data_IF_568646732238
#
_entry.id   IF_568646732238
#
_cell.length_a   1.000
_cell.length_b   1.000
_cell.length_c   1.000
_cell.angle_alpha   90.00
_cell.angle_beta   90.00
_cell.angle_gamma   90.00
#
_symmetry.space_group_name_H-M   'P 1'
#
loop_
_entity.id
_entity.type
_entity.pdbx_description
1 polymer ?
#
# COMPACT_ATOMS: atom_id res chain seq x y z
N UNK A 1 17.83 -7.26 20.53
CA UNK A 1 17.34 -6.70 19.24
C UNK A 1 18.66 -6.80 18.00
N UNK A 2 20.11 -6.71 18.43
CA UNK A 2 21.01 -7.15 16.86
C UNK A 2 20.54 -8.13 16.34
N UNK A 3 20.56 -9.78 16.49
CA UNK A 3 19.81 -10.90 16.00
C UNK A 3 18.88 -10.92 15.01
N UNK A 4 17.83 -9.68 15.21
CA UNK A 4 17.08 -9.36 14.61
C UNK A 4 17.59 -8.67 13.10
N UNK A 5 18.52 -7.62 13.28
CA UNK A 5 18.88 -6.73 12.50
C UNK A 5 19.59 -7.78 11.06
N UNK A 6 20.68 -8.68 11.82
CA UNK A 6 21.09 -9.43 11.26
C UNK A 6 20.37 -10.11 9.96
N UNK A 7 19.62 -10.85 10.25
CA UNK A 7 18.56 -11.67 9.02
C UNK A 7 17.94 -10.42 8.29
N UNK A 8 17.75 -9.30 8.61
CA UNK A 8 17.28 -8.67 7.38
C UNK A 8 18.47 -7.90 6.38
N UNK A 9 19.89 -8.36 6.81
CA UNK A 9 20.61 -7.92 5.64
C UNK A 9 20.98 -8.99 4.58
N UNK A 10 20.24 -10.30 4.84
CA UNK A 10 20.19 -11.14 3.74
C UNK A 10 19.57 -10.50 2.44
N UNK A 11 19.95 -10.64 1.24
CA UNK A 11 19.11 -10.67 0.56
C UNK A 11 18.10 -11.56 -0.56
N UNK A 12 18.27 -12.89 0.36
CA UNK A 12 16.77 -13.44 -0.17
C UNK A 12 15.94 -13.28 1.02
N UNK A 13 16.08 -13.19 2.03
CA UNK A 13 15.21 -12.63 2.72
C UNK A 13 14.07 -11.49 2.83
N UNK A 14 15.26 -10.52 2.32
CA UNK A 14 14.57 -9.21 1.95
C UNK A 14 13.59 -9.60 0.66
N UNK A 15 14.22 -10.21 -0.22
CA UNK A 15 13.61 -10.57 -1.73
C UNK A 15 11.98 -11.52 -1.58
N UNK A 16 11.97 -12.27 -0.43
CA UNK A 16 10.86 -13.44 0.16
C UNK A 16 10.29 -12.60 0.09
N UNK A 17 10.27 -11.62 1.61
CA UNK A 17 9.31 -10.35 1.96
C UNK A 17 8.79 -10.20 1.48
N UNK A 18 9.30 -9.34 0.19
CA UNK A 18 9.00 -8.14 -0.93
C UNK A 18 8.12 -9.50 -2.17
N UNK A 19 9.01 -10.14 -2.55
CA UNK A 19 7.72 -10.90 -3.08
C UNK A 19 5.82 -11.07 -2.65
N UNK A 20 5.99 -11.49 -1.42
CA UNK A 20 4.90 -11.72 -0.35
C UNK A 20 4.36 -10.44 -0.06
N UNK A 21 4.46 -9.39 -0.04
CA UNK A 21 4.06 -8.04 0.27
C UNK A 21 3.35 -8.01 -1.07
N UNK A 22 4.58 -7.83 -2.16
CA UNK A 22 3.90 -7.46 -3.71
C UNK A 22 2.41 -8.29 -4.11
N UNK A 23 2.61 -9.99 -3.87
CA UNK A 23 1.73 -10.46 -3.76
C UNK A 23 0.05 -10.60 -3.20
N UNK A 24 0.29 -9.65 -2.16
CA UNK A 24 -0.67 -9.36 -1.07
C UNK A 24 -1.20 -8.10 -1.80
N UNK A 25 -0.35 -7.53 -2.13
CA UNK A 25 -1.06 -5.77 -2.68
C UNK A 25 -1.37 -6.01 -3.81
N UNK A 26 -1.07 -6.82 -4.81
CA UNK A 26 -1.65 -7.31 -6.15
C UNK A 26 -3.10 -7.95 -5.72
N UNK A 27 -3.30 -8.85 -5.07
CA UNK A 27 -4.51 -9.40 -4.47
C UNK A 27 -5.40 -8.44 -4.43
N UNK A 28 -5.34 -7.39 -3.54
CA UNK A 28 -6.53 -6.58 -3.38
C UNK A 28 -7.24 -6.02 -4.63
N UNK A 29 -6.77 -5.75 -5.87
CA UNK A 29 -7.59 -5.52 -6.79
C UNK A 29 -8.69 -6.51 -6.85
N UNK A 30 -8.24 -7.78 -7.11
CA UNK A 30 -9.57 -8.85 -7.97
C UNK A 30 -10.44 -8.98 -6.40
N UNK A 31 -9.51 -8.77 -5.12
CA UNK A 31 -10.48 -9.07 -3.79
C UNK A 31 -11.73 -7.70 -3.78
N UNK A 32 -11.16 -6.75 -3.98
CA UNK A 32 -12.02 -5.42 -3.99
C UNK A 32 -13.01 -5.32 -4.65
N UNK A 33 -12.77 -5.96 -6.16
CA UNK A 33 -13.87 -6.14 -7.16
C UNK A 33 -14.68 -6.99 -7.08
N UNK A 34 -14.39 -8.18 -6.38
CA UNK A 34 -15.26 -9.71 -6.41
C UNK A 34 -15.88 -8.79 -4.79
N UNK A 35 -16.14 -8.11 -3.71
CA UNK A 35 -16.08 -7.30 -2.59
C UNK A 35 -17.59 -6.91 -2.97
N UNK A 36 -17.44 -6.00 -4.03
CA UNK A 36 -17.95 -4.97 -4.68
C UNK A 36 -19.37 -5.68 -5.35
N UNK A 37 -19.48 -6.75 -5.62
CA UNK A 37 -19.88 -7.91 -6.89
C UNK A 37 -20.47 -8.41 -5.23
N UNK A 38 -20.35 -8.83 -4.44
CA UNK A 38 -20.94 -9.62 -3.41
C UNK A 38 -21.71 -9.34 -3.11
N UNK A 39 -21.21 -7.58 -2.41
CA UNK A 39 -22.30 -6.57 -1.63
C UNK A 39 -23.43 -5.96 -2.56
N UNK A 40 -23.38 -6.00 -3.74
CA UNK A 40 -24.08 -5.48 -4.20
C UNK A 40 -23.87 -4.17 -4.37
N UNK A 41 -22.49 -3.54 -4.58
CA UNK A 41 -22.07 -2.37 -4.19
C UNK A 41 -21.82 -1.38 -5.60
N UNK A 42 -22.98 -0.74 -5.79
CA UNK A 42 -23.06 -0.39 -7.59
C UNK A 42 -21.98 1.05 -7.81
N UNK A 43 -21.32 1.02 -8.87
CA UNK A 43 -20.25 1.91 -9.11
C UNK A 43 -20.52 3.34 -9.07
N UNK A 44 -21.92 4.06 -8.86
CA UNK A 44 -22.33 5.50 -8.79
C UNK A 44 -22.55 5.26 -7.56
N UNK A 45 -22.23 4.13 -6.51
CA UNK A 45 -22.89 4.88 -4.91
C UNK A 45 -21.81 4.82 -4.36
N UNK A 46 -20.96 5.90 -4.24
CA UNK A 46 -20.07 6.25 -3.25
C UNK A 46 -19.88 6.80 -2.40
N UNK A 47 -21.43 6.26 -1.52
CA UNK A 47 -20.77 6.36 0.26
C UNK A 47 -20.90 5.04 0.03
N UNK A 48 -21.60 3.81 -0.48
CA UNK A 48 -21.55 2.45 0.01
C UNK A 48 -20.28 1.79 -0.38
N UNK A 49 -19.26 2.71 -1.49
CA UNK A 49 -17.75 2.31 -1.69
C UNK A 49 -16.86 2.68 -0.48
N UNK A 50 -16.88 4.41 -0.22
CA UNK A 50 -16.48 4.18 1.50
C UNK A 50 -16.81 3.65 2.89
N UNK A 51 -17.62 3.34 2.88
CA UNK A 51 -18.69 2.49 3.87
C UNK A 51 -17.90 1.17 3.64
N UNK A 52 -17.79 0.74 2.60
CA UNK A 52 -16.91 -0.84 2.35
C UNK A 52 -15.42 -0.63 2.69
N UNK A 53 -14.80 0.59 1.81
CA UNK A 53 -13.46 0.31 2.42
C UNK A 53 -13.03 0.82 4.15
N UNK A 54 -13.67 1.71 4.28
CA UNK A 54 -14.07 1.89 5.94
C UNK A 54 -13.95 0.68 7.24
N UNK A 55 -15.01 -0.24 6.33
CA UNK A 55 -14.74 -1.20 7.67
C UNK A 55 -13.55 -1.88 7.13
N UNK A 56 -13.15 -2.69 6.10
CA UNK A 56 -12.12 -2.70 5.68
C UNK A 56 -10.87 -2.59 6.65
N UNK A 57 -10.53 -0.68 6.63
CA UNK A 57 -9.40 -0.50 7.36
C UNK A 57 -9.44 -0.84 9.07
N UNK A 58 -10.96 -0.92 9.21
CA UNK A 58 -11.79 -0.69 10.67
C UNK A 58 -10.76 -2.69 11.52
N UNK A 59 -11.11 -3.32 10.56
CA UNK A 59 -10.71 -4.52 10.47
C UNK A 59 -9.83 -4.95 10.50
N UNK A 60 -8.94 -4.51 9.66
CA UNK A 60 -7.46 -4.35 9.51
C UNK A 60 -6.70 -4.12 10.56
N UNK A 61 -6.96 -2.80 11.06
CA UNK A 61 -6.86 -2.10 12.13
C UNK A 61 -6.35 -2.67 13.64
N UNK A 62 -8.14 -2.94 13.89
CA UNK A 62 -7.95 -4.27 15.04
C UNK A 62 -6.88 -5.59 14.78
N UNK A 63 -7.21 -6.45 13.60
CA UNK A 63 -6.41 -7.55 13.45
C UNK A 63 -4.89 -7.29 13.92
N UNK A 64 -4.71 -6.32 13.01
CA UNK A 64 -3.25 -5.74 13.57
C UNK A 64 -2.80 -5.46 14.84
N UNK A 65 -3.57 -4.68 15.43
CA UNK A 65 -3.18 -4.64 16.82
C UNK A 65 -3.40 -5.65 17.88
N UNK A 66 -4.20 -6.70 17.77
CA UNK A 66 -4.11 -8.16 18.29
C UNK A 66 -2.85 -8.95 17.47
N UNK A 67 -3.19 -8.91 16.46
CA UNK A 67 -1.42 -9.84 16.47
C UNK A 67 -0.54 -9.31 16.75
N UNK A 68 0.06 -7.82 17.09
CA UNK A 68 1.28 -7.21 17.40
C UNK A 68 0.98 -7.28 18.74
N UNK A 69 0.00 -7.29 19.65
CA UNK A 69 0.32 -7.42 21.26
C UNK A 69 0.48 -8.69 21.52
N UNK A 70 -0.52 -9.85 21.29
CA UNK A 70 0.16 -11.14 21.13
C UNK A 70 1.55 -11.19 20.97
N UNK A 71 1.62 -10.83 19.56
CA UNK A 71 3.49 -11.16 19.18
C UNK A 71 4.60 -10.26 20.16
N UNK A 72 4.11 -9.68 21.26
CA UNK A 72 5.32 -8.69 21.68
C UNK A 72 4.52 -8.97 23.40
N UNK A 73 3.73 -9.93 23.89
CA UNK A 73 2.96 -9.88 24.50
C UNK A 73 3.00 -8.75 26.03
N UNK A 74 2.71 -7.61 25.29
CA UNK A 74 2.08 -6.00 25.53
C UNK A 74 0.98 -5.65 24.83
N UNK A 75 0.21 -5.00 25.61
CA UNK A 75 -0.63 -4.19 24.96
C UNK A 75 -0.48 -2.66 23.75
N UNK A 76 -0.07 -2.96 22.33
CA UNK A 76 0.61 -2.16 21.90
C UNK A 76 -0.28 -0.60 22.24
N UNK A 77 0.21 -0.12 22.51
CA UNK A 77 -0.65 1.62 22.55
C UNK A 77 0.39 2.68 21.83
N UNK A 78 -0.08 3.51 20.96
CA UNK A 78 0.41 4.71 20.63
C UNK A 78 1.05 5.52 21.36
N UNK A 79 2.37 6.37 21.67
CA UNK A 79 2.45 6.97 22.25
C UNK A 79 1.62 8.45 22.05
N UNK A 80 1.21 8.81 23.00
CA UNK A 80 0.30 10.13 23.01
C UNK A 80 1.32 11.59 22.47
N UNK A 81 2.18 11.73 22.59
CA UNK A 81 3.72 12.30 21.76
C UNK A 81 3.54 12.22 20.10
N UNK A 82 3.10 10.96 19.96
CA UNK A 82 3.21 10.74 18.43
C UNK A 82 1.42 10.83 17.78
N UNK A 83 0.88 11.31 18.45
CA UNK A 83 -0.36 11.22 17.97
C UNK A 83 -0.78 11.90 16.90
N UNK A 84 -0.71 13.25 17.03
CA UNK A 84 -0.53 14.33 16.13
C UNK A 84 -0.16 14.33 14.69
N UNK A 85 1.13 13.44 14.75
CA UNK A 85 1.66 13.23 13.32
C UNK A 85 1.44 11.80 12.74
N UNK A 86 0.90 10.58 13.44
CA UNK A 86 0.08 9.71 13.06
C UNK A 86 -1.33 9.92 12.33
N UNK A 87 -1.85 11.18 13.19
CA UNK A 87 -3.23 11.74 12.22
C UNK A 87 -2.86 12.24 11.17
N UNK A 88 -2.07 13.14 11.04
CA UNK A 88 -1.41 13.96 9.74
C UNK A 88 -1.15 12.90 9.04
N UNK A 89 -0.24 11.39 9.10
CA UNK A 89 -0.09 10.68 8.27
C UNK A 89 -1.23 10.03 7.60
N UNK A 90 -1.92 9.82 8.69
CA UNK A 90 -3.18 8.73 8.26
C UNK A 90 -4.03 9.64 7.20
N UNK A 91 -4.17 10.33 7.62
CA UNK A 91 -5.53 11.36 6.47
C UNK A 91 -4.91 11.88 4.97
N UNK A 92 -3.32 11.84 4.75
CA UNK A 92 -2.73 12.03 4.16
C UNK A 92 -2.94 10.66 3.07
N UNK A 93 -2.55 9.66 3.90
CA UNK A 93 -1.80 8.11 3.63
C UNK A 93 -2.45 7.15 3.01
N UNK A 94 -3.61 7.16 4.18
CA UNK A 94 -4.58 6.51 4.17
C UNK A 94 -6.45 6.83 3.52
N UNK A 95 -6.65 8.20 4.62
CA UNK A 95 -7.83 8.16 4.18
C UNK A 95 -7.95 9.27 2.70
N UNK A 96 -6.81 9.87 2.43
CA UNK A 96 -6.93 10.76 0.80
C UNK A 96 -6.97 9.98 -0.03
N UNK A 97 -5.32 8.97 0.09
CA UNK A 97 -5.22 7.98 -0.89
C UNK A 97 -6.14 7.26 -1.16
N UNK A 98 -6.87 6.33 -0.43
CA UNK A 98 -7.91 5.19 -0.40
C UNK A 98 -9.10 5.82 -0.96
N UNK A 99 -9.48 6.93 -0.65
CA UNK A 99 -10.78 7.52 -0.87
C UNK A 99 -10.76 7.64 -2.17
N UNK A 100 -9.63 7.92 -3.20
CA UNK A 100 -9.27 8.10 -4.56
C UNK A 100 -9.32 6.53 -5.34
N UNK A 101 -8.40 6.02 -4.77
CA UNK A 101 -8.33 4.88 -5.53
C UNK A 101 -9.48 3.82 -5.32
N UNK A 102 -10.46 3.98 -4.07
CA UNK A 102 -11.59 2.84 -3.82
C UNK A 102 -12.39 3.59 -5.30
N UNK A 103 -12.65 4.46 -5.17
CA UNK A 103 -13.39 5.52 -6.31
C UNK A 103 -13.19 4.89 -7.47
N UNK A 104 -11.63 5.14 -7.75
CA UNK A 104 -11.28 5.23 -8.83
C UNK A 104 -11.58 3.49 -9.23
N UNK A 105 -11.08 2.13 -8.54
CA UNK A 105 -11.31 1.21 -8.85
C UNK A 105 -13.11 0.95 -9.18
N UNK A 106 -13.59 1.50 -8.80
CA UNK A 106 -15.26 1.14 -8.46
C UNK A 106 -15.07 1.34 -10.52
N UNK A 107 -14.95 2.71 -10.65
CA UNK A 107 -15.17 3.10 -12.37
C UNK A 107 -14.63 2.44 -13.35
N UNK A 108 -13.44 1.84 -12.79
CA UNK A 108 -12.27 0.97 -13.60
C UNK A 108 -12.41 -0.68 -13.60
N UNK A 109 -11.76 -1.40 -14.83
CA UNK A 109 -11.29 -2.81 -14.36
C UNK A 109 -10.00 -2.62 -13.52
N UNK A 110 -10.33 -4.08 -12.90
CA UNK A 110 -8.78 -4.19 -11.77
C UNK A 110 -7.85 -3.71 -12.09
N UNK A 111 -7.25 -4.51 -13.92
CA UNK A 111 -6.42 -4.53 -14.33
C UNK A 111 -5.62 -2.91 -14.79
N UNK A 112 -6.72 -2.43 -15.31
CA UNK A 112 -6.80 -1.08 -15.25
C UNK A 112 -5.97 -0.09 -13.98
N UNK A 113 -6.57 -0.36 -13.01
CA UNK A 113 -6.27 0.26 -11.94
C UNK A 113 -4.43 -0.12 -11.27
N UNK A 114 -4.51 -1.47 -11.49
CA UNK A 114 -3.20 -1.87 -11.39
C UNK A 114 -2.16 -1.30 -11.90
N UNK A 115 -2.13 -1.23 -13.43
CA UNK A 115 -1.41 0.01 -14.10
C UNK A 115 -1.23 0.74 -13.86
N UNK A 116 -2.31 1.87 -13.48
CA UNK A 116 -2.64 3.16 -12.88
C UNK A 116 -1.53 3.49 -11.81
N UNK A 117 -1.71 2.68 -11.15
CA UNK A 117 -1.10 1.97 -9.49
C UNK A 117 0.31 2.15 -9.81
N UNK A 118 0.63 1.35 -10.63
CA UNK A 118 2.30 0.60 -10.33
C UNK A 118 2.62 2.61 -11.32
N UNK A 119 2.14 2.83 -12.38
CA UNK A 119 2.93 4.61 -12.47
C UNK A 119 3.06 4.96 -11.12
N UNK A 120 2.56 5.17 -10.40
CA UNK A 120 2.76 6.08 -9.31
C UNK A 120 4.19 5.77 -8.66
N UNK A 121 4.65 4.49 -8.74
CA UNK A 121 6.02 4.27 -8.32
C UNK A 121 7.30 4.66 -8.93
N UNK A 122 7.09 5.53 -10.60
CA UNK A 122 7.71 6.08 -11.07
C UNK A 122 7.56 7.39 -10.82
N UNK A 123 6.54 7.88 -10.88
CA UNK A 123 6.51 9.33 -10.25
C UNK A 123 7.04 9.63 -9.16
N UNK A 124 7.15 8.77 -7.92
CA UNK A 124 7.95 8.59 -6.78
C UNK A 124 8.89 8.86 -6.80
N UNK A 125 9.70 7.74 -7.81
CA UNK A 125 11.24 7.83 -7.91
C UNK A 125 11.73 9.16 -8.24
N UNK A 126 10.82 9.83 -9.62
CA UNK A 126 11.23 11.34 -10.20
C UNK A 126 11.36 11.97 -9.44
N UNK A 127 10.16 12.28 -8.67
CA UNK A 127 10.09 13.36 -7.38
C UNK A 127 11.17 13.29 -6.28
N UNK A 128 11.42 12.01 -5.95
CA UNK A 128 12.24 11.76 -5.33
C UNK A 128 14.06 12.34 -5.64
N UNK A 129 14.57 12.06 -6.49
CA UNK A 129 15.23 12.18 -7.86
C UNK A 129 15.58 14.10 -7.65
N UNK A 130 14.12 14.49 -8.36
CA UNK A 130 14.56 15.87 -8.67
C UNK A 130 13.85 16.56 -7.68
N UNK A 131 12.91 16.57 -7.22
CA UNK A 131 12.80 17.94 -6.09
C UNK A 131 13.27 17.72 -4.54
N UNK A 132 13.10 16.27 -4.10
CA UNK A 132 13.85 16.24 -2.99
C UNK A 132 15.37 15.91 -2.92
N UNK A 133 16.01 15.54 -4.14
CA UNK A 133 17.52 15.29 -4.33
C UNK A 133 18.13 14.36 -3.51
N UNK A 134 17.40 13.00 -2.66
CA UNK A 134 17.88 12.81 -1.68
C UNK A 134 18.61 11.34 -2.16
N UNK A 135 18.15 10.81 -3.73
CA UNK A 135 18.97 10.19 -4.34
C UNK A 135 19.62 10.56 -5.23
N UNK A 136 21.12 10.08 -6.08
CA UNK A 136 21.56 10.50 -7.34
C UNK A 136 20.69 9.18 -8.36
N UNK A 137 20.56 9.94 -9.57
CA UNK A 137 20.26 9.47 -10.95
C UNK A 137 20.92 8.62 -11.07
N UNK A 138 20.73 7.48 -11.50
CA UNK A 138 21.74 6.07 -11.55
C UNK A 138 21.67 5.38 -12.57
N UNK A 139 22.51 4.89 -13.58
CA UNK A 139 21.67 4.25 -15.11
C UNK A 139 21.04 3.20 -14.29
N UNK A 140 21.53 2.59 -13.96
CA UNK A 140 20.92 1.44 -13.35
C UNK A 140 19.29 1.38 -12.60
N UNK A 141 19.27 2.90 -11.76
CA UNK A 141 17.75 2.81 -12.06
C UNK A 141 16.85 3.25 -12.63
N UNK A 142 17.37 4.06 -14.18
CA UNK A 142 16.78 4.14 -15.01
C UNK A 142 16.21 3.32 -16.07
N UNK A 143 17.09 2.14 -15.77
CA UNK A 143 16.99 0.69 -16.52
C UNK A 143 15.80 0.08 -16.05
N UNK A 144 16.50 -0.22 -14.39
CA UNK A 144 15.05 -0.94 -13.39
C UNK A 144 13.94 -0.26 -13.93
N UNK A 145 13.37 1.22 -13.55
CA UNK A 145 12.29 1.55 -14.08
C UNK A 145 11.69 1.04 -15.09
N UNK A 146 12.57 1.62 -16.23
CA UNK A 146 11.95 1.23 -17.63
C UNK A 146 11.63 -0.16 -17.93
N UNK A 147 12.11 -1.25 -17.46
CA UNK A 147 11.82 -2.65 -17.41
C UNK A 147 10.84 -3.08 -16.30
N UNK A 148 10.59 -2.52 -15.55
CA UNK A 148 9.27 -2.10 -14.28
C UNK A 148 8.38 -2.12 -15.03
N UNK A 149 8.21 -0.90 -15.77
CA UNK A 149 7.37 -0.46 -16.46
C UNK A 149 6.65 -1.45 -17.29
N UNK A 150 7.77 -1.50 -18.09
CA UNK A 150 7.46 -2.45 -19.82
C UNK A 150 6.64 -3.73 -19.77
N UNK A 151 6.98 -4.28 -17.81
CA UNK A 151 6.61 -5.63 -17.65
C UNK A 151 5.49 -5.76 -16.71
N UNK A 152 4.80 -4.24 -16.09
CA UNK A 152 3.29 -3.75 -15.99
C UNK A 152 2.47 -3.61 -17.32
N UNK A 153 2.88 -2.88 -18.23
CA UNK A 153 2.17 -2.67 -18.98
C UNK A 153 1.77 -3.83 -19.93
N UNK A 154 3.00 -4.94 -20.36
CA UNK A 154 2.58 -6.25 -20.91
C UNK A 154 1.71 -7.32 -20.15
#
# INVERSE_FOLDING_TARGET
MKKTSEKFQNVFVVWLIATVCCFLWGSAFPIIKIGYNLFNIDSSDTASIIMFAGIRFILAGVLTIIIFSFANKKLVKPKKTSLGKVCVLAMFQTILQYLFFYIGLAHTTGVKSSIIDGTSTFFAILISVFIFKQEKFTFAKILGSLFGFSGVVL
#
